data_IF_688675469199
#
_entry.id   IF_688675469199
#
_cell.length_a   1.000
_cell.length_b   1.000
_cell.length_c   1.000
_cell.angle_alpha   90.00
_cell.angle_beta   90.00
_cell.angle_gamma   90.00
#
_symmetry.space_group_name_H-M   'P 1'
#
loop_
_entity.id
_entity.type
_entity.pdbx_description
1 polymer ?
#
# COMPACT_ATOMS: atom_id res chain seq x y z
N UNK A 1 8.87 9.87 -2.02
CA UNK A 1 8.91 8.62 -3.11
C UNK A 1 7.61 8.16 -3.61
N UNK A 2 7.42 8.18 -4.59
CA UNK A 2 6.18 7.53 -5.82
C UNK A 2 5.72 6.24 -5.57
N UNK A 3 4.95 5.88 -5.01
CA UNK A 3 4.24 3.93 -4.88
C UNK A 3 3.43 3.93 -6.19
N UNK A 4 3.61 3.32 -6.69
CA UNK A 4 2.55 2.91 -7.77
C UNK A 4 1.33 1.73 -8.08
N UNK A 5 0.44 1.55 -8.72
CA UNK A 5 -0.44 0.92 -8.48
C UNK A 5 0.57 -0.52 -8.82
N UNK A 6 0.16 -1.76 -8.00
CA UNK A 6 0.44 -3.09 -8.22
C UNK A 6 1.94 -3.58 -7.59
N UNK A 7 2.72 -2.10 -7.14
CA UNK A 7 3.35 -2.31 -6.18
C UNK A 7 3.26 -3.09 -4.53
N UNK A 8 4.12 -3.61 -4.60
CA UNK A 8 4.11 -4.30 -3.26
C UNK A 8 4.43 -3.45 -2.11
N UNK A 9 4.11 -3.21 -1.17
CA UNK A 9 4.58 -2.19 0.23
C UNK A 9 5.01 -2.78 1.06
N UNK A 10 5.25 -2.73 2.83
CA UNK A 10 5.29 -3.08 3.58
C UNK A 10 5.26 -1.89 4.80
N UNK A 11 4.24 -2.03 5.82
CA UNK A 11 3.64 -1.46 6.61
C UNK A 11 5.19 -0.98 7.59
N UNK A 12 5.57 0.10 7.81
CA UNK A 12 6.34 0.33 8.50
C UNK A 12 6.15 0.56 10.02
N UNK A 13 6.85 0.56 11.03
CA UNK A 13 6.91 0.31 12.63
C UNK A 13 6.24 1.57 12.81
N UNK A 14 6.23 3.21 12.76
CA UNK A 14 5.89 4.12 12.79
C UNK A 14 4.50 4.24 12.36
N UNK A 15 3.86 3.40 11.79
CA UNK A 15 1.99 3.51 11.11
C UNK A 15 1.41 3.93 12.06
N UNK A 16 0.68 4.57 11.74
CA UNK A 16 -0.56 4.86 12.47
C UNK A 16 -1.37 3.10 12.69
N UNK A 17 -1.62 2.74 11.81
CA UNK A 17 -2.24 1.67 12.36
C UNK A 17 -1.87 0.85 12.38
N UNK A 18 -1.48 0.28 14.17
CA UNK A 18 -0.15 -0.44 14.80
C UNK A 18 -0.82 -2.02 14.41
N UNK A 19 -1.89 -2.51 14.11
CA UNK A 19 -2.28 -3.53 13.86
C UNK A 19 -2.02 -4.26 12.71
N UNK A 20 -1.00 -3.56 11.56
CA UNK A 20 -0.70 -3.75 10.64
C UNK A 20 0.58 -4.21 10.11
N UNK A 21 1.10 -3.76 11.27
CA UNK A 21 2.97 -3.12 11.27
C UNK A 21 3.47 -4.31 10.95
N UNK A 22 4.44 -4.52 9.45
CA UNK A 22 5.45 -5.21 9.68
C UNK A 22 4.30 -6.25 8.00
N UNK A 23 2.93 -6.27 7.95
CA UNK A 23 2.66 -6.79 7.00
C UNK A 23 2.96 -5.85 6.00
N UNK A 24 2.66 -6.94 4.57
CA UNK A 24 3.00 -6.38 3.31
C UNK A 24 1.18 -6.91 2.64
N UNK A 25 1.63 -6.10 1.59
CA UNK A 25 0.20 -5.76 0.70
C UNK A 25 0.37 -5.43 -0.99
N UNK A 26 -0.70 -4.96 -1.81
CA UNK A 26 -0.62 -4.60 -2.80
C UNK A 26 -1.26 -3.45 -3.24
N UNK A 27 -0.52 -2.13 -3.55
CA UNK A 27 -1.31 -1.07 -3.58
C UNK A 27 -2.51 -1.27 -4.61
N UNK A 28 -3.96 -1.49 -4.50
CA UNK A 28 -4.44 -0.99 -5.54
C UNK A 28 -5.63 0.17 -5.87
N UNK A 29 -5.13 1.25 -4.82
CA UNK A 29 -5.70 2.35 -4.91
C UNK A 29 -4.73 3.09 -4.39
N UNK A 30 -4.76 4.74 -5.25
CA UNK A 30 -3.94 5.62 -4.70
C UNK A 30 -4.80 7.52 -4.29
N UNK A 31 -5.16 7.91 -3.51
CA UNK A 31 -5.65 9.15 -3.50
C UNK A 31 -4.23 10.10 -4.22
N UNK A 32 -4.85 10.40 -4.64
CA UNK A 32 -4.31 11.68 -5.59
C UNK A 32 -4.97 12.42 -6.18
N UNK A 33 -4.89 14.19 -5.39
CA UNK A 33 -5.57 15.17 -5.94
C UNK A 33 -4.11 16.35 -6.33
N UNK A 34 -4.49 16.75 -7.45
CA UNK A 34 -3.78 17.87 -8.21
C UNK A 34 -2.00 17.74 -7.85
N UNK A 35 -1.87 16.14 -7.92
CA UNK A 35 -0.35 15.66 -8.16
C UNK A 35 0.15 15.42 -6.53
N UNK A 36 -0.88 15.77 -5.17
CA UNK A 36 -0.42 15.86 -4.17
C UNK A 36 -0.74 13.80 -3.90
N UNK A 37 -0.24 12.96 -3.40
CA UNK A 37 -0.69 11.89 -2.92
C UNK A 37 -0.93 11.69 -1.20
N UNK A 38 -2.07 11.81 -0.82
CA UNK A 38 -2.55 11.35 0.56
C UNK A 38 -2.19 10.19 0.88
N UNK A 39 -2.42 9.06 0.28
CA UNK A 39 -2.54 7.83 1.09
C UNK A 39 -2.70 6.47 -0.19
N UNK A 40 -2.92 5.15 0.37
CA UNK A 40 -2.57 4.11 -0.74
C UNK A 40 -4.05 3.16 -0.21
N UNK A 41 -4.67 2.94 -0.81
CA UNK A 41 -5.55 1.29 -0.58
C UNK A 41 -4.88 0.27 -0.95
N UNK A 42 -4.51 -0.39 0.32
CA UNK A 42 -3.46 -1.58 0.41
C UNK A 42 -4.38 -2.78 0.26
N UNK A 43 -4.10 -3.81 -0.13
CA UNK A 43 -4.84 -5.35 -0.02
C UNK A 43 -4.08 -6.17 0.43
N UNK A 44 -3.51 -6.50 1.65
CA UNK A 44 -2.87 -6.87 2.68
C UNK A 44 -2.69 -8.46 2.20
N UNK A 45 -1.48 -9.25 2.36
CA UNK A 45 -1.49 -10.45 1.80
C UNK A 45 -2.08 -11.43 2.54
N UNK A 46 -1.69 -11.22 4.11
CA UNK A 46 -2.69 -12.09 5.20
C UNK A 46 -3.91 -11.39 5.50
N UNK A 47 -4.11 -10.45 5.32
CA UNK A 47 -5.39 -10.31 5.67
C UNK A 47 -6.26 -10.17 3.69
N UNK A 48 -7.70 -11.16 3.81
CA UNK A 48 -8.68 -10.57 2.90
C UNK A 48 -8.96 -9.11 2.43
N UNK A 49 -8.73 -8.22 2.70
CA UNK A 49 -9.39 -6.91 3.46
C UNK A 49 -7.93 -5.79 2.57
N UNK A 50 -9.12 -4.83 2.46
CA UNK A 50 -8.28 -3.26 1.71
C UNK A 50 -8.44 -2.73 2.61
N UNK A 51 -7.31 -2.03 3.13
CA UNK A 51 -7.04 -1.28 4.36
C UNK A 51 -6.23 0.12 3.42
N UNK A 52 -6.54 1.46 4.70
CA UNK A 52 -6.03 2.57 4.03
C UNK A 52 -5.46 2.93 4.33
N UNK A 53 -3.93 3.59 4.18
CA UNK A 53 -2.75 3.76 4.52
C UNK A 53 -2.20 5.27 4.17
N UNK A 54 -1.85 6.42 5.12
CA UNK A 54 -1.40 7.24 4.54
C UNK A 54 0.36 7.45 4.02
N UNK A 55 0.35 8.25 3.06
CA UNK A 55 1.69 8.04 1.91
C UNK A 55 2.89 7.91 2.94
N UNK A 56 3.27 8.01 4.65
CA UNK A 56 4.38 8.11 5.16
C UNK A 56 4.06 6.65 5.83
N UNK A 57 3.38 5.55 5.74
CA UNK A 57 2.90 4.34 6.45
C UNK A 57 3.67 3.36 6.10
N UNK A 58 3.75 3.68 4.33
CA UNK A 58 4.18 2.56 3.69
C UNK A 58 5.87 2.51 3.14
N UNK A 59 6.54 1.42 2.63
CA UNK A 59 7.55 1.47 2.19
C UNK A 59 7.35 0.22 0.97
N UNK A 60 8.22 0.59 -0.28
CA UNK A 60 7.89 -0.32 -1.35
C UNK A 60 8.89 -1.31 -0.91
N UNK A 61 8.57 -2.35 -1.27
CA UNK A 61 9.48 -3.52 -1.03
C UNK A 61 10.54 -3.70 -2.81
N UNK A 62 9.91 -3.29 -3.35
CA UNK A 62 10.66 -3.51 -4.95
C UNK A 62 9.91 -4.25 -5.53
N UNK A 63 8.87 -5.12 -5.58
CA UNK A 63 8.17 -6.13 -5.94
C UNK A 63 7.13 -5.57 -6.64
N UNK A 64 6.54 -6.02 -7.84
CA UNK A 64 5.85 -5.48 -8.42
C UNK A 64 4.65 -6.24 -9.34
N UNK A 65 3.29 -6.62 -9.00
CA UNK A 65 2.75 -7.35 -9.23
C UNK A 65 2.02 -7.20 -10.96
N UNK A 66 1.07 -7.98 -11.37
CA UNK A 66 0.39 -7.83 -13.16
C UNK A 66 -0.94 -7.16 -12.07
N UNK A 67 -1.87 -6.35 -13.48
CA UNK A 67 -3.11 -6.57 -13.06
C UNK A 67 -3.91 -7.38 -12.89
N UNK A 68 -3.47 -8.55 -13.72
CA UNK A 68 -3.98 -10.31 -14.10
C UNK A 68 -4.32 -10.81 -13.04
N UNK A 69 -3.38 -10.36 -11.55
CA UNK A 69 -3.39 -11.06 -10.48
C UNK A 69 -4.35 -11.06 -9.29
N UNK A 70 -5.05 -9.43 -9.89
CA UNK A 70 -6.64 -9.03 -9.49
C UNK A 70 -7.66 -8.96 -9.89
N UNK A 71 -7.60 -9.04 -11.10
CA UNK A 71 -8.57 -9.17 -12.42
C UNK A 71 -8.57 -10.35 -13.14
#
# INVERSE_FOLDING_TARGET
MKIDFYQEVEVISSAKNKEYIGLKGVVLGISEEDGIIYGYSVILHEKECTVYFEKDDLIPTGIRFKREDFY
#
